data_IF_078152397603
#
_entry.id   IF_078152397603
#
_cell.length_a   1.000
_cell.length_b   1.000
_cell.length_c   1.000
_cell.angle_alpha   90.00
_cell.angle_beta   90.00
_cell.angle_gamma   90.00
#
_symmetry.space_group_name_H-M   'P 1'
#
loop_
_entity.id
_entity.type
_entity.pdbx_description
1 polymer ?
#
# COMPACT_ATOMS: atom_id res chain seq x y z
N UNK A 1 -7.22 -28.58 24.82
CA UNK A 1 -8.46 -27.24 24.65
C UNK A 1 -7.29 -26.00 24.29
N UNK A 2 -8.25 -25.62 22.39
CA UNK A 2 -7.19 -25.09 22.33
C UNK A 2 -8.13 -24.08 22.07
N UNK A 3 -7.66 -22.92 23.09
CA UNK A 3 -8.16 -21.48 23.15
C UNK A 3 -8.00 -20.69 21.69
N UNK A 4 -9.07 -20.58 20.82
CA UNK A 4 -8.67 -19.89 19.27
C UNK A 4 -8.90 -18.44 19.89
N UNK A 5 -7.62 -17.78 20.17
CA UNK A 5 -7.75 -16.52 20.21
C UNK A 5 -8.28 -15.86 19.06
N UNK A 6 -9.64 -15.26 19.23
CA UNK A 6 -10.06 -14.59 17.91
C UNK A 6 -9.82 -13.09 18.39
N UNK A 7 -9.31 -12.69 16.66
CA UNK A 7 -8.43 -11.20 16.83
C UNK A 7 -9.95 -10.20 17.26
N UNK A 8 -9.04 -8.89 17.64
CA UNK A 8 -9.71 -7.93 18.24
C UNK A 8 -10.45 -6.90 16.85
N UNK A 9 -11.42 -6.31 17.09
CA UNK A 9 -11.86 -5.66 15.98
C UNK A 9 -10.92 -4.42 15.19
N UNK A 10 -10.17 -4.09 15.75
CA UNK A 10 -9.17 -3.52 15.46
C UNK A 10 -8.04 -4.00 14.58
N UNK A 11 -7.94 -4.97 14.74
CA UNK A 11 -6.43 -6.12 14.00
C UNK A 11 -7.62 -6.61 13.24
N UNK A 12 -8.74 -6.87 13.07
CA UNK A 12 -9.42 -7.22 11.80
C UNK A 12 -9.84 -5.93 10.74
N UNK A 13 -9.89 -4.77 11.53
CA UNK A 13 -9.50 -3.48 10.30
C UNK A 13 -8.52 -3.76 9.98
N UNK A 14 -7.48 -3.46 10.41
CA UNK A 14 -6.24 -3.74 9.54
C UNK A 14 -6.16 -4.78 8.88
N UNK A 15 -6.26 -5.91 9.20
CA UNK A 15 -6.24 -6.93 8.64
C UNK A 15 -7.18 -6.65 6.92
N UNK A 16 -8.27 -6.27 6.92
CA UNK A 16 -9.26 -5.69 6.11
C UNK A 16 -8.31 -4.86 5.20
N UNK A 17 -7.93 -3.69 5.28
CA UNK A 17 -7.20 -2.98 4.78
C UNK A 17 -6.09 -3.14 3.89
N UNK A 18 -4.95 -4.49 4.65
CA UNK A 18 -4.08 -4.97 4.07
C UNK A 18 -5.04 -5.62 3.00
N UNK A 19 -5.50 -6.29 3.04
CA UNK A 19 -6.21 -7.49 2.10
C UNK A 19 -6.54 -6.83 0.73
N UNK A 20 -7.46 -5.13 0.98
CA UNK A 20 -7.59 -4.55 0.42
C UNK A 20 -6.99 -3.83 -0.52
N UNK A 21 -5.43 -3.49 -0.26
CA UNK A 21 -4.28 -3.28 -0.94
C UNK A 21 -3.69 -4.02 -1.86
N UNK A 22 -3.76 -5.30 -1.31
CA UNK A 22 -3.14 -6.84 -2.18
C UNK A 22 -4.38 -6.84 -3.60
N UNK A 23 -5.31 -6.32 -3.37
CA UNK A 23 -6.40 -6.49 -4.23
C UNK A 23 -6.83 -5.67 -5.13
N UNK A 24 -6.09 -4.48 -4.62
CA UNK A 24 -6.31 -3.09 -5.71
C UNK A 24 -4.52 -3.10 -6.49
N UNK A 25 -3.51 -3.94 -5.66
CA UNK A 25 -2.16 -4.11 -6.66
C UNK A 25 -2.17 -5.46 -7.58
N UNK A 26 -2.99 -6.44 -7.58
CA UNK A 26 -3.26 -7.28 -8.59
C UNK A 26 -4.08 -6.47 -9.50
N UNK A 27 -5.83 -6.12 -9.15
CA UNK A 27 -6.27 -5.18 -10.00
C UNK A 27 -5.62 -4.41 -11.01
N UNK A 28 -4.89 -3.36 -10.55
CA UNK A 28 -3.91 -2.86 -11.11
C UNK A 28 -3.02 -3.54 -12.59
N UNK A 29 -2.21 -4.67 -12.30
CA UNK A 29 -2.09 -5.29 -12.82
C UNK A 29 -2.68 -6.23 -14.36
N UNK A 30 -4.17 -5.74 -14.00
CA UNK A 30 -4.72 -6.64 -14.96
C UNK A 30 -5.80 -5.35 -15.74
N UNK A 31 -5.53 -4.31 -15.11
CA UNK A 31 -6.05 -3.03 -15.65
C UNK A 31 -5.69 -2.77 -17.14
N UNK A 32 -6.52 -2.49 -18.55
CA UNK A 32 -6.03 -2.17 -19.67
C UNK A 32 -5.53 -0.73 -20.10
N UNK A 33 -6.50 -0.32 -19.28
CA UNK A 33 -6.44 1.64 -19.19
C UNK A 33 -5.32 1.34 -18.04
N UNK A 34 -4.16 2.71 -18.88
CA UNK A 34 -3.18 3.42 -18.22
C UNK A 34 -3.88 4.19 -16.91
N UNK A 35 -4.71 4.64 -17.16
CA UNK A 35 -5.11 5.45 -15.43
C UNK A 35 -5.87 5.02 -14.78
N UNK A 36 -6.60 3.78 -15.08
CA UNK A 36 -7.43 3.30 -14.13
C UNK A 36 -5.95 2.43 -13.18
N UNK A 37 -4.75 1.36 -13.86
CA UNK A 37 -3.83 1.02 -13.48
C UNK A 37 -3.17 2.13 -12.45
N UNK A 38 -2.76 3.27 -12.78
CA UNK A 38 -2.08 4.39 -11.93
C UNK A 38 -3.39 4.97 -10.73
N UNK A 39 -4.80 4.55 -10.63
CA UNK A 39 -5.60 4.70 -9.50
C UNK A 39 -5.56 3.83 -9.16
N UNK A 40 -5.60 2.45 -9.53
CA UNK A 40 -5.84 1.08 -8.33
C UNK A 40 -3.95 0.89 -7.83
N UNK A 41 -3.09 1.51 -8.63
CA UNK A 41 -2.10 1.49 -7.72
C UNK A 41 -1.82 2.77 -6.37
N UNK A 42 -2.12 3.69 -6.58
CA UNK A 42 -2.38 4.70 -5.72
C UNK A 42 -3.46 4.61 -4.37
N UNK A 43 -4.47 3.94 -5.17
CA UNK A 43 -5.70 3.59 -3.79
C UNK A 43 -4.95 2.07 -2.91
N UNK A 44 -4.40 1.34 -3.45
CA UNK A 44 -3.52 0.76 -2.87
C UNK A 44 -2.50 0.71 -1.66
N UNK A 45 -1.59 1.81 -2.12
CA UNK A 45 -0.96 2.71 -1.33
C UNK A 45 -1.53 3.17 -0.16
N UNK A 46 -2.78 3.69 -0.57
CA UNK A 46 -3.64 5.08 0.42
C UNK A 46 -4.06 3.76 1.98
N UNK A 47 -4.68 3.12 0.72
CA UNK A 47 -4.72 1.21 2.01
C UNK A 47 -4.05 0.99 3.05
N UNK A 48 -2.25 0.40 2.51
CA UNK A 48 -1.45 0.33 3.17
C UNK A 48 -1.41 1.04 4.40
N UNK A 49 -1.28 2.55 4.13
CA UNK A 49 -1.07 3.90 4.77
C UNK A 49 -2.38 3.65 5.79
N UNK A 50 -3.18 3.46 5.57
CA UNK A 50 -4.68 3.44 6.58
C UNK A 50 -4.73 2.31 7.08
N UNK A 51 -3.72 1.00 7.09
CA UNK A 51 -3.74 -0.07 7.59
C UNK A 51 -2.55 0.37 9.60
N UNK A 52 -1.65 0.73 8.81
CA UNK A 52 -0.25 1.39 9.25
C UNK A 52 -0.94 2.34 10.21
N UNK A 53 -1.81 3.45 10.48
CA UNK A 53 -2.00 3.88 10.63
C UNK A 53 -3.35 3.74 11.68
N UNK A 54 -4.38 2.86 11.00
CA UNK A 54 -5.30 2.12 12.16
C UNK A 54 -4.82 0.99 13.47
N UNK A 55 -3.65 0.42 13.03
CA UNK A 55 -2.45 -0.33 14.05
C UNK A 55 -1.87 0.60 15.00
N UNK A 56 -1.20 1.57 14.58
CA UNK A 56 -0.57 2.49 15.52
C UNK A 56 -1.32 3.51 16.25
N UNK A 57 -2.97 3.79 16.13
CA UNK A 57 -3.66 4.70 16.07
C UNK A 57 -3.80 4.21 17.92
N UNK A 58 -3.67 4.35 18.77
CA UNK A 58 -3.95 4.30 19.96
C UNK A 58 -5.42 4.40 20.70
N UNK A 59 -5.65 5.58 19.64
CA UNK A 59 -6.48 6.18 20.28
C UNK A 59 -7.36 7.40 19.29
N UNK A 60 -6.79 7.91 18.20
CA UNK A 60 -6.77 8.55 17.66
C UNK A 60 -7.86 8.21 16.37
N UNK A 61 -9.20 8.30 16.49
CA UNK A 61 -10.25 7.71 15.11
C UNK A 61 -10.70 9.42 14.70
N UNK A 62 -10.32 10.44 15.08
CA UNK A 62 -10.47 11.63 14.73
C UNK A 62 -9.64 12.82 14.91
N UNK A 63 -8.81 12.95 13.68
CA UNK A 63 -7.59 14.15 13.87
C UNK A 63 -7.87 14.36 12.55
N UNK A 64 -8.94 15.58 12.79
CA UNK A 64 -9.38 16.77 11.18
C UNK A 64 -9.20 16.03 9.83
N UNK A 65 -9.22 16.84 9.18
CA UNK A 65 -9.16 16.62 7.64
C UNK A 65 -7.29 16.36 7.45
N UNK A 66 -6.43 16.00 8.24
CA UNK A 66 -5.39 15.43 8.16
C UNK A 66 -4.91 14.63 6.69
N UNK A 67 -4.33 14.90 5.50
CA UNK A 67 -4.12 13.86 4.30
C UNK A 67 -3.15 12.72 5.58
N UNK A 68 -3.84 11.63 4.89
CA UNK A 68 -2.93 10.24 5.52
C UNK A 68 -1.41 10.28 5.58
N UNK A 69 -0.71 10.85 4.47
CA UNK A 69 0.62 11.19 4.37
C UNK A 69 0.78 12.23 5.14
N UNK A 70 0.59 13.21 5.56
CA UNK A 70 0.89 13.88 6.53
C UNK A 70 1.18 13.69 7.80
N UNK A 71 0.69 12.22 8.51
CA UNK A 71 -0.18 11.53 9.44
C UNK A 71 1.04 10.47 9.69
N UNK A 72 1.47 9.58 8.24
CA UNK A 72 2.60 8.58 8.26
C UNK A 72 4.57 8.96 8.70
N UNK A 73 5.09 10.07 9.00
CA UNK A 73 5.91 10.72 8.94
C UNK A 73 6.06 10.70 10.58
N UNK A 74 5.04 10.98 11.29
CA UNK A 74 4.55 11.06 12.97
C UNK A 74 4.47 9.96 13.34
N UNK A 75 4.19 8.24 13.06
CA UNK A 75 3.71 7.27 13.24
C UNK A 75 4.73 6.17 12.88
N UNK A 76 5.38 6.36 11.50
CA UNK A 76 6.78 5.73 11.01
C UNK A 76 7.46 6.54 10.29
N UNK A 77 8.29 7.59 11.31
CA UNK A 77 9.54 8.15 10.34
C UNK A 77 10.44 7.35 9.04
N UNK A 78 10.25 6.28 9.43
CA UNK A 78 10.95 5.35 8.30
C UNK A 78 10.50 5.41 6.91
N UNK A 79 8.99 5.35 6.80
CA UNK A 79 8.22 5.75 5.80
C UNK A 79 8.30 6.88 5.24
N UNK A 80 8.78 8.05 5.48
CA UNK A 80 8.79 9.63 5.53
C UNK A 80 8.65 9.93 3.90
N UNK A 81 10.02 9.46 3.64
CA UNK A 81 10.10 9.19 1.80
C UNK A 81 8.76 8.93 0.92
N UNK A 82 8.53 8.12 1.43
CA UNK A 82 7.24 7.35 0.59
C UNK A 82 5.90 7.85 0.68
N UNK A 83 5.40 8.54 1.79
CA UNK A 83 4.82 9.66 2.07
C UNK A 83 4.76 11.02 1.12
N UNK A 84 6.33 11.18 1.04
CA UNK A 84 6.13 12.63 0.14
C UNK A 84 6.10 12.14 -1.30
N UNK A 85 6.35 10.91 -1.46
CA UNK A 85 6.48 10.10 -3.73
C UNK A 85 4.98 10.25 -3.24
N UNK A 86 4.09 9.52 -2.58
CA UNK A 86 2.82 9.21 -2.82
C UNK A 86 1.86 10.71 -2.98
N UNK A 87 2.52 11.46 -2.24
CA UNK A 87 1.58 12.98 -2.55
C UNK A 87 1.70 13.36 -3.53
N UNK A 88 3.13 13.60 -3.77
CA UNK A 88 3.66 13.79 -5.07
C UNK A 88 2.45 13.47 -6.67
N UNK A 89 2.47 11.48 -6.51
CA UNK A 89 1.83 10.80 -7.20
C UNK A 89 0.59 11.05 -7.51
N UNK A 90 -0.12 11.11 -6.29
CA UNK A 90 -1.25 11.52 -5.93
C UNK A 90 -1.96 12.83 -6.52
N UNK A 91 -0.90 13.90 -6.46
CA UNK A 91 -1.62 15.00 -7.13
C UNK A 91 -1.11 15.02 -8.58
N UNK A 92 -0.41 14.16 -9.12
CA UNK A 92 -0.27 13.86 -10.85
C UNK A 92 -1.52 13.20 -11.19
N UNK A 93 -2.20 12.11 -10.45
CA UNK A 93 -3.32 11.00 -10.67
C UNK A 93 -4.21 12.07 -10.30
N UNK A 94 -4.48 13.02 -9.92
CA UNK A 94 -5.46 14.25 -9.85
C UNK A 94 -6.10 15.33 -11.00
N UNK A 95 -4.71 15.26 -11.63
CA UNK A 95 -4.40 15.87 -13.27
C UNK A 95 -4.76 14.73 -14.27
N UNK A 96 -4.61 13.65 -14.20
CA UNK A 96 -5.53 12.27 -15.12
C UNK A 96 -6.59 12.05 -14.95
N UNK A 97 -7.16 12.00 -14.24
CA UNK A 97 -8.90 12.17 -13.67
C UNK A 97 -9.63 13.43 -14.19
N UNK A 98 -8.73 14.14 -14.47
CA UNK A 98 -9.49 15.60 -14.79
C UNK A 98 -9.28 15.74 -16.35
N UNK A 99 -8.41 14.85 -16.92
CA UNK A 99 -8.22 14.57 -18.25
C UNK A 99 -7.25 15.46 -19.28
N UNK A 100 -6.64 15.97 -18.27
CA UNK A 100 -5.86 17.51 -18.12
C UNK A 100 -4.38 16.56 -19.07
N UNK A 101 -3.86 15.51 -18.73
CA UNK A 101 -3.02 15.11 -18.84
C UNK A 101 -2.97 13.42 -18.72
N UNK A 102 -2.35 12.50 -18.95
CA UNK A 102 -2.28 10.80 -19.07
C UNK A 102 -1.41 10.47 -18.57
N UNK A 103 -0.91 9.40 -17.79
CA UNK A 103 0.10 8.67 -17.57
C UNK A 103 0.68 7.88 -18.40
N UNK A 104 2.33 7.90 -18.74
CA UNK A 104 2.81 6.54 -19.61
C UNK A 104 2.39 5.54 -18.60
N UNK A 105 2.48 4.12 -19.67
CA UNK A 105 2.78 2.52 -19.26
C UNK A 105 3.67 2.82 -18.28
N UNK A 106 4.63 3.55 -18.44
CA UNK A 106 6.03 3.42 -17.43
C UNK A 106 5.77 4.24 -15.60
N UNK A 107 5.25 4.89 -16.19
CA UNK A 107 4.76 5.74 -14.81
C UNK A 107 3.48 4.72 -14.07
N UNK A 108 3.04 3.96 -14.75
CA UNK A 108 1.35 3.78 -14.01
C UNK A 108 2.11 1.84 -13.30
N UNK A 109 3.66 1.48 -14.00
CA UNK A 109 4.10 0.46 -13.60
C UNK A 109 4.71 0.49 -12.39
N UNK A 110 5.78 1.93 -12.35
CA UNK A 110 6.64 2.38 -11.37
C UNK A 110 6.07 2.71 -9.97
N UNK A 111 4.50 3.30 -10.12
CA UNK A 111 3.33 3.10 -9.48
C UNK A 111 3.11 1.78 -8.83
N UNK A 112 3.06 0.88 -9.67
CA UNK A 112 2.81 -0.53 -9.34
C UNK A 112 3.79 -0.94 -8.14
N UNK A 113 4.96 -0.89 -8.72
CA UNK A 113 6.35 -1.57 -7.93
C UNK A 113 6.68 -0.64 -6.71
N UNK A 114 6.14 0.76 -6.86
CA UNK A 114 6.17 1.65 -5.68
C UNK A 114 5.33 0.74 -5.11
N UNK A 115 3.84 0.69 -5.15
CA UNK A 115 3.00 0.24 -4.10
C UNK A 115 3.12 -0.89 -3.37
N UNK A 116 3.94 -2.16 -4.47
CA UNK A 116 3.96 -4.05 -3.95
C UNK A 116 4.87 -3.11 -2.56
N UNK A 117 6.18 -2.50 -3.17
CA UNK A 117 7.39 -1.87 -2.16
C UNK A 117 6.88 -1.66 -1.02
N UNK A 118 5.99 -0.39 -0.78
CA UNK A 118 5.73 0.47 0.42
C UNK A 118 4.57 -0.40 1.01
N UNK A 119 3.59 -1.47 0.76
CA UNK A 119 2.80 -2.47 1.01
C UNK A 119 3.91 -3.39 1.97
N UNK A 120 4.83 -3.78 1.59
CA UNK A 120 5.87 -4.48 1.89
C UNK A 120 6.06 -3.91 3.38
N UNK A 121 6.80 -2.47 3.56
CA UNK A 121 7.69 -1.79 4.53
C UNK A 121 6.20 -1.93 5.23
N UNK A 122 5.25 -1.74 5.14
CA UNK A 122 3.91 -1.67 6.61
C UNK A 122 3.77 -2.89 6.98
N UNK A 123 3.41 -3.91 6.07
CA UNK A 123 3.38 -5.48 6.55
C UNK A 123 4.82 -5.55 7.34
N UNK A 124 6.48 -5.35 7.62
CA UNK A 124 6.93 -5.13 8.30
C UNK A 124 6.93 -4.72 9.63
N UNK A 125 6.61 -3.45 9.63
CA UNK A 125 6.35 -2.43 10.19
C UNK A 125 5.11 -2.34 11.36
N UNK A 126 4.08 -3.89 11.14
CA UNK A 126 3.13 -4.32 11.60
C UNK A 126 3.71 -5.62 12.22
N UNK A 127 4.99 -5.96 11.78
CA UNK A 127 5.43 -7.40 12.19
C UNK A 127 4.27 -8.63 11.55
N UNK A 128 3.91 -8.38 10.49
CA UNK A 128 2.50 -9.04 9.42
C UNK A 128 3.86 -9.63 8.59
N UNK A 129 3.53 -11.04 8.44
CA UNK A 129 4.45 -12.08 6.89
C UNK A 129 4.49 -10.93 6.14
N UNK A 130 5.55 -11.30 4.96
CA UNK A 130 5.23 -10.53 3.62
C UNK A 130 4.85 -11.71 3.00
N UNK A 131 3.04 -11.61 3.37
CA UNK A 131 2.28 -12.67 2.02
C UNK A 131 3.13 -12.79 0.87
N UNK A 132 4.14 -13.64 0.48
CA UNK A 132 4.12 -14.48 -0.78
C UNK A 132 3.19 -15.37 -0.59
N UNK A 133 1.65 -15.62 -0.97
CA UNK A 133 0.54 -16.18 -1.30
C UNK A 133 1.39 -17.02 -2.46
N UNK A 134 2.31 -17.66 -2.79
CA UNK A 134 3.19 -18.29 -3.88
C UNK A 134 4.56 -18.81 -3.30
N UNK A 135 4.06 -19.40 -2.02
CA UNK A 135 5.41 -20.23 -1.54
C UNK A 135 5.64 -21.14 -0.65
N UNK A 136 4.07 -22.04 0.03
CA UNK A 136 4.11 -23.23 -0.45
C UNK A 136 4.97 -24.27 -1.29
N UNK A 137 4.72 -24.04 -1.88
CA UNK A 137 5.48 -24.71 -3.15
C UNK A 137 6.40 -24.42 -4.29
N UNK A 138 7.04 -23.35 -4.01
CA UNK A 138 8.28 -22.34 -5.30
C UNK A 138 9.29 -22.18 -4.30
N UNK A 139 10.25 -22.73 -3.21
CA UNK A 139 11.42 -23.01 -2.81
C UNK A 139 12.36 -23.41 -3.94
N UNK A 140 12.24 -22.80 -5.28
CA UNK A 140 13.30 -23.11 -6.14
C UNK A 140 12.91 -21.77 -7.30
N UNK A 141 13.80 -21.51 -7.70
CA UNK A 141 14.66 -20.57 -8.48
C UNK A 141 14.37 -18.58 -8.02
N UNK A 142 15.63 -18.32 -8.39
CA UNK A 142 15.52 -16.78 -8.53
C UNK A 142 14.86 -15.39 -7.73
N UNK A 143 16.47 -14.83 -7.10
CA UNK A 143 16.66 -13.89 -6.70
C UNK A 143 16.71 -13.18 -7.94
N UNK A 144 16.93 -11.99 -8.75
CA UNK A 144 17.12 -10.78 -9.11
C UNK A 144 18.05 -10.08 -8.32
N UNK A 145 18.97 -9.71 -8.19
CA UNK A 145 20.29 -8.92 -7.71
C UNK A 145 19.91 -7.66 -8.19
N UNK A 146 20.01 -6.42 -7.35
CA UNK A 146 19.95 -4.88 -7.95
C UNK A 146 21.17 -4.56 -7.46
N UNK A 147 22.53 -4.54 -8.03
CA UNK A 147 23.75 -4.03 -7.88
C UNK A 147 24.18 -2.68 -8.73
N UNK A 148 24.26 -1.49 -7.94
CA UNK A 148 24.57 -0.09 -8.44
C UNK A 148 23.50 0.30 -8.89
#
# INVERSE_FOLDING_TARGET
MSTVTSPTPLATGVLDLIDRSRGCLLEACHQQDVIERYRCAQLAALRAAAALLAARSRRNARSGPRSVWEVVPTVAPELAEWATYFTDTGRRGQIFDRGAQRPTVREADDLIRAGETFLGLVLRCLGLPMASVLGAGLDAAVAPSMAR
#
